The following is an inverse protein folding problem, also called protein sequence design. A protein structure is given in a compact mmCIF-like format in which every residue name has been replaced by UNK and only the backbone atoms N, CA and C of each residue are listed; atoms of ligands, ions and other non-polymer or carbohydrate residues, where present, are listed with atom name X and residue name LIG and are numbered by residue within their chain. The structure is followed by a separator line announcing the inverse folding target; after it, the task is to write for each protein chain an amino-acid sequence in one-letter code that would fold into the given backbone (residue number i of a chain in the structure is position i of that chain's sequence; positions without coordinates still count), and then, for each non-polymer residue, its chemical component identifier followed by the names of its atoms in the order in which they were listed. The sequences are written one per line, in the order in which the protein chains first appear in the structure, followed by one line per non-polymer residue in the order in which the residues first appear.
data_IF_095766062315
#
_entry.id   IF_095766062315
#
_cell.length_a   1.000
_cell.length_b   1.000
_cell.length_c   1.000
_cell.angle_alpha   90.00
_cell.angle_beta   90.00
_cell.angle_gamma   90.00
#
_symmetry.space_group_name_H-M   'P 1'
#
loop_
_entity.id
_entity.type
_entity.pdbx_description
1 polymer ?
#
# COMPACT_ATOMS: atom_id res chain seq x y z
N UNK A 1 -28.38 -31.98 -68.50
CA UNK A 1 -28.47 -31.74 -66.85
C UNK A 1 -27.40 -30.89 -67.13
N UNK A 2 -27.54 -29.37 -66.62
CA UNK A 2 -26.11 -28.49 -66.97
C UNK A 2 -25.22 -28.64 -65.22
N UNK A 3 -24.02 -29.12 -66.08
CA UNK A 3 -23.33 -29.11 -64.77
C UNK A 3 -22.67 -27.78 -64.32
N UNK A 4 -23.19 -27.03 -63.06
CA UNK A 4 -22.45 -25.50 -62.38
C UNK A 4 -21.15 -25.96 -62.03
N UNK A 5 -20.18 -25.45 -62.71
CA UNK A 5 -18.55 -25.40 -62.55
C UNK A 5 -18.69 -24.27 -61.44
N UNK A 6 -18.14 -25.11 -59.92
CA UNK A 6 -17.82 -23.96 -59.27
C UNK A 6 -16.26 -23.26 -59.55
N UNK A 7 -16.64 -22.24 -59.70
CA UNK A 7 -15.53 -21.15 -59.64
C UNK A 7 -14.09 -21.36 -58.27
N UNK A 8 -13.01 -21.90 -58.37
CA UNK A 8 -12.72 -21.94 -57.60
C UNK A 8 -11.12 -20.53 -57.03
N UNK A 9 -10.97 -20.22 -55.94
CA UNK A 9 -10.39 -19.31 -55.71
C UNK A 9 -9.52 -19.08 -56.15
N UNK A 10 -8.86 -17.79 -57.18
CA UNK A 10 -7.37 -17.88 -57.30
C UNK A 10 -6.10 -18.19 -56.31
N UNK A 11 -5.25 -18.31 -57.18
CA UNK A 11 -3.88 -18.36 -56.60
C UNK A 11 -3.29 -16.35 -55.62
N UNK A 12 -3.92 -15.77 -56.70
CA UNK A 12 -3.40 -14.31 -56.50
C UNK A 12 -4.55 -13.76 -55.21
N UNK A 13 -5.95 -14.36 -55.28
CA UNK A 13 -7.16 -13.72 -54.37
C UNK A 13 -6.24 -14.70 -52.67
N UNK A 14 -6.16 -15.68 -53.02
CA UNK A 14 -5.06 -16.14 -51.83
C UNK A 14 -4.26 -15.39 -51.37
N UNK A 15 -3.08 -15.10 -51.94
CA UNK A 15 -1.88 -14.68 -51.65
C UNK A 15 -2.22 -12.75 -51.13
N UNK A 16 -3.48 -12.43 -51.50
CA UNK A 16 -3.56 -10.78 -51.16
C UNK A 16 -4.74 -10.93 -49.43
N UNK A 17 -5.28 -12.49 -49.43
CA UNK A 17 -6.53 -12.54 -48.31
C UNK A 17 -5.44 -13.05 -47.13
N UNK A 18 -4.27 -13.40 -47.53
CA UNK A 18 -3.38 -14.05 -46.23
C UNK A 18 -2.10 -12.76 -46.18
N UNK A 19 -1.84 -12.02 -46.80
CA UNK A 19 -1.26 -10.51 -46.93
C UNK A 19 -2.01 -9.74 -45.94
N UNK A 20 -3.10 -9.38 -46.37
CA UNK A 20 -4.12 -8.28 -45.38
C UNK A 20 -4.35 -9.16 -43.99
N UNK A 21 -4.64 -10.80 -44.00
CA UNK A 21 -4.81 -10.94 -42.03
C UNK A 21 -3.21 -10.74 -41.85
N UNK A 22 -2.46 -11.11 -42.33
CA UNK A 22 -0.53 -10.82 -41.78
C UNK A 22 -0.64 -9.05 -40.93
N UNK A 23 -0.86 -8.62 -41.93
CA UNK A 23 -0.96 -7.03 -41.89
C UNK A 23 -1.85 -6.81 -40.13
N UNK A 24 -2.89 -6.97 -40.72
CA UNK A 24 -3.93 -6.66 -39.73
C UNK A 24 -3.58 -7.47 -38.08
N UNK A 25 -3.28 -8.93 -38.43
CA UNK A 25 -2.81 -9.31 -37.12
C UNK A 25 -1.57 -8.70 -36.45
N UNK A 26 -0.56 -8.07 -37.04
CA UNK A 26 0.64 -7.40 -36.91
C UNK A 26 0.07 -5.98 -36.00
N UNK A 27 -0.86 -5.45 -36.79
CA UNK A 27 -1.17 -3.86 -36.18
C UNK A 27 -1.79 -3.80 -34.74
N UNK A 28 -2.73 -4.75 -34.55
CA UNK A 28 -3.61 -5.42 -33.25
C UNK A 28 -2.96 -5.57 -32.10
N UNK A 29 -1.47 -6.14 -32.15
CA UNK A 29 -0.97 -6.57 -31.49
C UNK A 29 0.24 -5.53 -30.93
N UNK A 30 0.32 -4.40 -31.44
CA UNK A 30 1.09 -3.39 -31.25
C UNK A 30 0.14 -2.26 -30.55
N UNK A 31 -1.05 -2.64 -31.28
CA UNK A 31 -2.08 -0.98 -31.11
C UNK A 31 -2.96 -1.68 -29.49
N UNK A 32 -3.04 -2.84 -29.16
CA UNK A 32 -3.19 -3.13 -27.95
C UNK A 32 -1.73 -3.64 -27.04
N UNK A 33 -2.09 -3.43 -25.72
CA UNK A 33 -0.88 -3.84 -24.86
C UNK A 33 -1.49 -5.02 -23.99
N UNK A 34 -1.92 -6.18 -24.38
CA UNK A 34 -2.51 -7.26 -24.19
C UNK A 34 -2.20 -7.36 -22.13
N UNK A 35 -0.67 -7.89 -22.22
CA UNK A 35 -0.29 -7.06 -20.54
C UNK A 35 -1.47 -6.19 -19.83
N UNK A 36 -1.31 -5.55 -20.31
CA UNK A 36 -1.63 -4.01 -19.52
C UNK A 36 -3.19 -4.22 -18.66
N UNK A 37 -3.82 -4.72 -20.19
CA UNK A 37 -5.41 -5.09 -19.69
C UNK A 37 -5.53 -5.83 -18.66
N UNK A 38 -4.30 -6.85 -18.53
CA UNK A 38 -5.07 -7.97 -17.45
C UNK A 38 -4.18 -7.55 -16.15
N UNK A 39 -3.13 -6.33 -16.13
CA UNK A 39 -2.87 -6.04 -14.90
C UNK A 39 -3.81 -4.66 -14.30
N UNK A 40 -4.68 -4.45 -15.60
CA UNK A 40 -5.88 -3.40 -14.82
C UNK A 40 -7.48 -4.15 -14.59
N UNK A 41 -7.23 -5.36 -14.87
CA UNK A 41 -8.06 -6.28 -13.77
C UNK A 41 -8.24 -6.90 -13.12
N UNK A 42 -6.41 -7.33 -12.51
CA UNK A 42 -6.19 -7.63 -11.62
C UNK A 42 -6.22 -6.43 -10.36
N UNK A 43 -5.96 -5.09 -10.33
CA UNK A 43 -5.79 -3.97 -9.86
C UNK A 43 -7.70 -3.39 -9.48
N UNK A 44 -8.16 -3.60 -10.69
CA UNK A 44 -9.83 -3.62 -10.52
C UNK A 44 -10.38 -4.43 -9.60
N UNK A 45 -9.64 -5.45 -9.39
CA UNK A 45 -10.21 -6.69 -8.37
C UNK A 45 -9.56 -6.71 -6.59
N UNK A 46 -8.66 -6.24 -6.82
CA UNK A 46 -8.28 -5.57 -5.57
C UNK A 46 -8.68 -4.11 -4.95
N UNK A 47 -9.29 -3.61 -5.91
CA UNK A 47 -10.23 -2.24 -4.94
C UNK A 47 -11.20 -2.69 -4.60
N UNK A 48 -11.96 -4.11 -5.39
CA UNK A 48 -13.50 -4.63 -5.28
C UNK A 48 -13.20 -5.29 -4.14
N UNK A 49 -11.76 -5.85 -3.79
CA UNK A 49 -11.65 -7.11 -2.70
C UNK A 49 -11.50 -5.89 -1.42
N UNK A 50 -10.47 -4.83 -1.40
CA UNK A 50 -10.35 -3.95 -0.32
C UNK A 50 -11.74 -3.48 0.48
N UNK A 51 -12.63 -3.03 -0.80
CA UNK A 51 -13.83 -2.47 -0.29
C UNK A 51 -14.82 -3.44 0.55
N UNK A 52 -14.85 -4.69 0.18
CA UNK A 52 -15.67 -5.62 0.71
C UNK A 52 -14.86 -5.95 2.09
N UNK A 53 -13.71 -5.66 2.22
CA UNK A 53 -13.46 -6.42 3.30
C UNK A 53 -13.59 -5.00 4.36
N UNK A 54 -13.50 -4.05 3.89
CA UNK A 54 -13.92 -2.89 4.67
C UNK A 54 -15.44 -2.96 5.10
N UNK A 55 -16.04 -3.09 4.04
CA UNK A 55 -17.60 -3.29 4.73
C UNK A 55 -17.70 -4.46 5.70
N UNK A 56 -17.44 -5.60 5.93
CA UNK A 56 -17.67 -6.49 6.35
C UNK A 56 -16.77 -6.37 8.08
N UNK A 57 -15.32 -5.37 7.92
CA UNK A 57 -14.95 -5.23 9.04
C UNK A 57 -15.51 -4.19 9.31
N UNK A 58 -16.54 -3.13 8.99
CA UNK A 58 -17.43 -1.83 10.04
C UNK A 58 -18.27 -3.23 10.31
N UNK A 59 -18.86 -4.06 9.79
CA UNK A 59 -20.04 -4.90 10.43
C UNK A 59 -19.68 -5.38 11.40
N UNK A 60 -18.34 -6.22 11.96
CA UNK A 60 -17.98 -6.39 12.57
C UNK A 60 -17.75 -5.50 13.81
N UNK A 61 -16.90 -4.60 13.71
CA UNK A 61 -16.79 -3.16 14.40
C UNK A 61 -18.08 -3.35 15.47
N UNK A 62 -19.24 -3.20 14.27
CA UNK A 62 -20.63 -2.70 14.98
C UNK A 62 -20.81 -3.67 16.09
N UNK A 63 -20.53 -4.86 15.93
CA UNK A 63 -21.03 -5.99 16.86
C UNK A 63 -19.96 -6.31 18.01
N UNK A 64 -18.84 -5.82 17.48
CA UNK A 64 -17.73 -6.16 18.84
C UNK A 64 -17.24 -5.33 19.57
N UNK A 65 -17.52 -3.95 18.54
CA UNK A 65 -16.54 -2.83 19.66
C UNK A 65 -15.09 -2.78 19.61
N UNK A 66 -14.35 -3.50 18.18
CA UNK A 66 -13.38 -3.05 18.00
C UNK A 66 -12.87 -3.87 16.41
N UNK A 67 -12.01 -3.87 15.60
CA UNK A 67 -11.83 -4.71 14.55
C UNK A 67 -11.13 -5.87 14.64
N UNK A 68 -11.49 -6.82 13.73
CA UNK A 68 -10.78 -8.52 13.51
C UNK A 68 -9.14 -8.44 14.02
N UNK A 69 -8.92 -9.28 14.61
CA UNK A 69 -7.21 -9.46 15.26
C UNK A 69 -6.42 -9.44 13.97
N UNK A 70 -5.33 -8.87 13.61
CA UNK A 70 -4.44 -8.45 12.38
C UNK A 70 -3.93 -10.07 11.49
N UNK A 71 -4.09 -10.79 12.16
CA UNK A 71 -4.03 -11.88 11.48
C UNK A 71 -4.75 -12.60 10.98
N UNK A 72 -5.91 -12.09 10.84
CA UNK A 72 -7.11 -12.80 10.14
C UNK A 72 -7.25 -12.76 8.83
N UNK A 73 -6.68 -11.43 8.13
CA UNK A 73 -6.43 -11.88 6.78
C UNK A 73 -5.62 -12.62 6.00
N UNK A 74 -4.73 -13.03 6.82
CA UNK A 74 -3.25 -14.23 6.75
C UNK A 74 -4.18 -15.79 6.22
N UNK A 75 -5.60 -15.40 6.74
CA UNK A 75 -6.80 -16.97 6.63
C UNK A 75 -7.01 -16.54 5.33
N UNK A 76 -6.46 -16.35 4.03
CA UNK A 76 -7.08 -15.90 2.56
C UNK A 76 -7.85 -17.10 2.25
N UNK A 77 -9.08 -16.82 1.27
CA UNK A 77 -9.22 -17.86 0.90
C UNK A 77 -10.48 -18.98 1.73
N UNK A 78 -10.61 -18.33 3.46
CA UNK A 78 -11.00 -19.46 4.10
C UNK A 78 -12.28 -18.44 4.45
N UNK A 79 -13.31 -18.87 5.34
CA UNK A 79 -14.43 -18.81 5.95
C UNK A 79 -14.12 -17.89 7.14
N UNK A 80 -13.10 -17.95 7.63
CA UNK A 80 -12.91 -17.41 9.36
C UNK A 80 -13.62 -15.76 9.63
N UNK A 81 -14.31 -15.16 8.69
CA UNK A 81 -15.24 -13.84 8.77
C UNK A 81 -16.29 -14.12 8.51
N UNK A 82 -17.00 -15.30 8.56
CA UNK A 82 -18.56 -15.22 8.62
C UNK A 82 -18.96 -15.09 10.31
N UNK A 83 -19.73 -14.64 10.32
CA UNK A 83 -21.30 -14.23 9.05
C UNK A 83 -20.58 -12.56 8.13
N UNK A 84 -19.84 -11.90 8.72
CA UNK A 84 -19.68 -11.17 8.06
C UNK A 84 -19.08 -10.94 6.53
N UNK A 85 -18.39 -11.36 6.27
CA UNK A 85 -17.55 -12.05 4.74
C UNK A 85 -17.75 -13.34 4.30
N UNK A 86 -17.98 -13.77 3.25
CA UNK A 86 -18.27 -15.91 3.09
C UNK A 86 -16.91 -15.73 3.41
N UNK A 87 -16.08 -15.37 2.17
CA UNK A 87 -15.05 -15.82 2.16
C UNK A 87 -13.56 -14.59 2.04
N UNK A 88 -12.65 -14.97 2.57
CA UNK A 88 -11.61 -13.49 2.65
C UNK A 88 -11.30 -13.78 1.08
N UNK A 89 -10.90 -12.74 0.31
CA UNK A 89 -10.19 -12.60 -1.15
C UNK A 89 -8.78 -12.60 -0.92
N UNK A 90 -7.93 -13.31 -1.62
CA UNK A 90 -6.48 -13.28 -1.57
C UNK A 90 -6.45 -12.28 -2.80
N UNK A 91 -4.90 -11.61 -2.70
CA UNK A 91 -4.74 -11.01 -4.06
C UNK A 91 -4.79 -11.57 -5.35
N UNK A 92 -5.43 -11.54 -6.65
CA UNK A 92 -5.88 -12.31 -7.70
C UNK A 92 -4.92 -12.45 -8.46
N UNK A 93 -3.18 -12.09 -8.76
CA UNK A 93 -2.08 -12.41 -9.23
C UNK A 93 -1.05 -13.42 -8.00
N UNK A 94 -0.97 -12.46 -6.97
CA UNK A 94 -0.16 -13.50 -5.97
C UNK A 94 -0.54 -14.57 -5.27
N UNK A 95 -2.06 -14.49 -4.90
CA UNK A 95 -2.84 -15.38 -4.35
C UNK A 95 -1.94 -15.02 -2.62
N UNK A 96 -1.54 -14.21 -2.54
CA UNK A 96 -1.20 -13.95 -0.91
C UNK A 96 -2.39 -13.17 -0.54
N UNK A 97 -2.59 -12.85 0.91
CA UNK A 97 -3.09 -12.15 1.76
C UNK A 97 -3.05 -11.03 1.39
N UNK A 98 -3.93 -9.86 1.71
CA UNK A 98 -3.72 -8.17 1.54
C UNK A 98 -3.03 -7.91 3.19
N UNK A 99 -1.87 -6.66 2.70
CA UNK A 99 -1.54 -6.12 4.03
C UNK A 99 -2.29 -5.68 5.00
N UNK A 100 -2.38 -5.85 6.13
CA UNK A 100 -3.24 -5.45 7.38
C UNK A 100 -2.06 -5.15 7.90
N UNK A 101 -2.56 -3.56 8.56
CA UNK A 101 -1.85 -2.87 9.40
C UNK A 101 -3.08 -2.51 10.32
N UNK A 102 -2.23 -2.33 11.98
CA UNK A 102 -2.90 -1.41 13.15
C UNK A 102 -2.26 -0.09 13.17
N UNK A 103 -3.41 0.79 13.54
CA UNK A 103 -2.57 2.12 14.24
C UNK A 103 -1.75 2.56 15.12
N UNK A 104 -0.81 3.19 15.38
CA UNK A 104 0.53 3.40 16.47
C UNK A 104 -0.17 2.87 17.62
N UNK A 105 0.02 1.83 18.84
CA UNK A 105 -0.28 1.64 19.76
C UNK A 105 -1.53 0.71 19.88
N UNK A 106 -2.35 0.34 19.11
CA UNK A 106 -3.12 -0.60 19.11
C UNK A 106 -3.07 -1.83 19.72
N UNK A 107 -4.02 -2.65 20.10
CA UNK A 107 -3.77 -4.32 20.09
C UNK A 107 -4.08 -5.03 19.03
N UNK A 108 -3.22 -5.71 18.90
CA UNK A 108 -3.06 -6.90 17.67
C UNK A 108 -4.59 -8.05 17.64
N UNK A 109 -5.20 -7.93 19.18
CA UNK A 109 -6.42 -8.91 19.12
C UNK A 109 -8.02 -7.89 19.00
N UNK A 110 -7.67 -6.96 19.20
CA UNK A 110 -8.77 -6.37 19.02
C UNK A 110 -8.15 -4.51 19.14
N UNK A 111 -8.06 -4.00 17.65
CA UNK A 111 -7.49 -2.82 17.38
C UNK A 111 -8.67 -1.92 17.04
N UNK A 112 -8.33 -0.83 17.29
CA UNK A 112 -9.87 0.15 16.88
C UNK A 112 -9.45 0.82 15.34
N UNK A 113 -7.78 0.91 15.31
CA UNK A 113 -7.47 1.80 13.86
C UNK A 113 -7.18 0.46 12.71
N UNK A 114 -7.77 0.57 12.01
CA UNK A 114 -6.94 -0.21 11.31
C UNK A 114 -6.59 0.53 9.93
N UNK A 115 -5.92 -0.43 8.70
CA UNK A 115 -5.69 0.25 7.28
C UNK A 115 -5.21 -1.32 6.41
N UNK A 116 -6.21 -1.86 5.38
CA UNK A 116 -5.53 -2.48 4.52
C UNK A 116 -5.07 -2.61 3.39
N UNK A 117 -4.20 -2.57 2.78
CA UNK A 117 -3.18 -2.02 1.40
C UNK A 117 -3.05 -3.58 0.25
N UNK A 118 -3.17 -2.92 -1.17
CA UNK A 118 -3.32 -3.75 -1.84
C UNK A 118 -1.78 -2.55 -2.71
N UNK A 119 -1.32 -3.26 -3.40
CA UNK A 119 0.37 -2.78 -4.07
C UNK A 119 -0.34 -2.98 -5.55
N UNK A 120 -0.38 -2.07 -6.50
CA UNK A 120 -1.06 -2.32 -7.86
C UNK A 120 0.31 -3.01 -8.40
N UNK A 121 -0.23 -3.59 -9.67
CA UNK A 121 0.64 -4.23 -10.77
C UNK A 121 0.93 -3.22 -12.11
N UNK A 122 -0.25 -1.95 -12.07
CA UNK A 122 -0.51 -0.99 -12.96
C UNK A 122 0.43 0.37 -12.46
N UNK A 123 1.15 0.55 -12.59
CA UNK A 123 2.33 1.48 -12.15
C UNK A 123 1.93 2.69 -12.92
N UNK A 124 0.67 2.69 -13.62
CA UNK A 124 0.53 4.13 -14.30
C UNK A 124 -1.01 4.47 -14.12
N UNK A 125 -1.65 3.79 -12.85
CA UNK A 125 -2.80 3.91 -12.42
C UNK A 125 -2.74 5.12 -11.54
N UNK A 126 -3.01 6.31 -11.47
CA UNK A 126 -3.18 7.37 -10.55
C UNK A 126 -3.68 7.17 -9.34
N UNK A 127 -4.31 6.23 -8.90
CA UNK A 127 -4.67 5.74 -7.44
C UNK A 127 -3.83 5.57 -6.48
N UNK A 128 -2.52 4.67 -7.29
CA UNK A 128 -1.41 4.01 -6.67
C UNK A 128 -0.28 5.23 -6.33
N UNK A 129 -0.32 6.58 -6.59
CA UNK A 129 0.32 7.39 -5.99
C UNK A 129 0.08 8.33 -4.63
N UNK A 130 -1.28 8.51 -4.17
CA UNK A 130 -2.04 9.27 -3.24
C UNK A 130 -1.65 9.09 -2.04
N UNK A 131 -1.17 7.94 -2.14
CA UNK A 131 -0.11 7.94 -0.56
C UNK A 131 1.67 8.23 -0.72
N UNK A 132 1.66 9.60 0.00
CA UNK A 132 3.15 9.98 -0.12
C UNK A 132 3.60 8.72 0.72
N UNK A 133 5.18 8.37 -0.26
CA UNK A 133 5.69 7.59 0.54
C UNK A 133 5.64 6.22 0.16
N UNK A 134 4.36 5.63 -0.29
CA UNK A 134 3.73 4.45 -0.68
C UNK A 134 3.26 3.99 -1.91
N UNK A 135 4.52 3.82 -2.91
CA UNK A 135 4.57 3.88 -4.36
C UNK A 135 3.20 3.33 -5.07
N UNK A 136 2.76 3.07 -5.82
CA UNK A 136 1.58 2.05 -6.59
C UNK A 136 0.79 1.42 -5.24
N UNK A 137 0.20 2.26 -3.99
CA UNK A 137 -0.06 1.56 -3.17
C UNK A 137 -2.09 1.74 -3.41
N UNK A 138 -2.72 1.36 -2.97
CA UNK A 138 -4.22 2.04 -2.45
C UNK A 138 -4.49 1.11 -1.25
N UNK A 139 -5.54 1.84 -0.70
CA UNK A 139 -5.64 1.62 0.90
C UNK A 139 -7.14 1.28 1.26
N UNK A 140 -7.56 0.92 2.07
CA UNK A 140 -8.99 1.12 2.71
C UNK A 140 -8.46 0.81 4.27
N UNK A 141 -8.96 2.17 4.38
CA UNK A 141 -8.90 2.77 6.36
C UNK A 141 -10.14 2.59 7.05
N UNK A 142 -9.95 2.29 8.71
CA UNK A 142 -11.12 2.96 9.20
C UNK A 142 -11.40 4.16 9.29
N UNK A 143 -12.60 4.90 9.80
CA UNK A 143 -13.37 6.29 10.01
C UNK A 143 -12.09 6.80 10.82
N UNK A 144 -11.21 5.85 12.11
CA UNK A 144 -10.18 6.98 12.93
C UNK A 144 -8.85 6.87 12.54
N UNK A 145 -8.93 6.17 11.20
CA UNK A 145 -6.89 6.75 11.04
C UNK A 145 -7.06 7.88 10.13
N UNK A 146 -6.24 8.54 10.48
CA UNK A 146 -5.50 9.87 9.85
C UNK A 146 -4.78 9.27 9.09
N UNK A 147 -4.31 10.19 7.96
CA UNK A 147 -3.46 9.84 6.74
C UNK A 147 -1.67 9.88 7.27
N UNK A 148 -1.25 10.25 8.12
CA UNK A 148 -0.44 9.94 8.19
C UNK A 148 0.00 8.63 9.16
N UNK A 149 -0.62 8.22 9.92
CA UNK A 149 -1.17 6.79 10.92
C UNK A 149 -1.05 5.67 9.12
N UNK A 150 -2.20 6.61 8.24
CA UNK A 150 -1.85 5.56 6.71
C UNK A 150 -1.01 5.15 5.91
N UNK A 151 -0.04 6.34 5.93
CA UNK A 151 1.15 6.12 5.51
C UNK A 151 2.36 5.28 6.00
N UNK A 152 2.32 5.58 7.72
CA UNK A 152 3.13 4.66 8.28
C UNK A 152 3.39 3.16 8.17
N UNK A 153 1.95 2.66 7.58
CA UNK A 153 1.29 1.49 7.89
C UNK A 153 2.45 1.03 6.39
N UNK A 154 2.52 1.89 5.67
CA UNK A 154 2.94 0.97 4.12
C UNK A 154 4.17 1.77 3.64
N UNK A 155 4.84 3.03 4.28
CA UNK A 155 6.42 3.38 4.30
C UNK A 155 7.36 2.76 4.81
N UNK A 156 7.10 2.23 6.13
CA UNK A 156 8.48 1.62 6.98
C UNK A 156 8.60 2.89 7.73
N UNK A 157 8.08 4.15 8.02
CA UNK A 157 8.63 5.26 8.53
C UNK A 157 7.53 5.11 9.87
N UNK A 158 8.24 5.25 10.91
CA UNK A 158 7.68 5.74 11.99
C UNK A 158 6.74 6.62 12.21
N UNK A 159 5.47 6.52 12.53
CA UNK A 159 4.79 7.59 12.72
C UNK A 159 4.68 8.24 14.51
N UNK A 160 5.12 9.24 14.46
CA UNK A 160 5.35 10.25 15.76
C UNK A 160 4.55 11.17 16.10
N UNK A 161 3.70 11.14 16.75
CA UNK A 161 2.78 12.26 17.33
C UNK A 161 3.13 13.76 17.49
N UNK A 162 4.13 13.24 18.47
CA UNK A 162 5.11 14.65 18.74
C UNK A 162 6.34 13.96 19.00
N UNK A 163 6.98 15.06 18.00
CA UNK A 163 8.84 15.23 17.98
C UNK A 163 9.01 15.62 18.83
N UNK A 164 10.37 14.89 20.13
CA UNK A 164 11.17 15.53 20.60
C UNK A 164 12.22 15.70 20.00
N UNK A 165 13.55 16.74 20.07
CA UNK A 165 14.62 16.91 19.80
C UNK A 165 15.37 17.85 20.18
N UNK A 166 16.96 17.76 19.87
CA UNK A 166 17.57 18.93 20.76
C UNK A 166 17.93 20.19 20.10
N UNK A 167 17.45 21.22 20.76
CA UNK A 167 17.80 22.35 20.40
C UNK A 167 18.38 23.57 21.45
N UNK A 168 19.44 23.60 20.92
CA UNK A 168 20.54 24.99 22.32
C UNK A 168 20.55 24.05 23.09
N UNK A 169 20.91 22.59 23.61
CA UNK A 169 21.19 21.73 24.90
C UNK A 169 19.83 21.57 25.54
N UNK A 170 18.58 21.95 24.93
CA UNK A 170 17.10 21.78 25.41
C UNK A 170 16.31 20.88 24.59
N UNK A 171 16.09 19.63 25.35
CA UNK A 171 15.00 19.40 24.69
C UNK A 171 13.45 19.85 24.05
N UNK A 172 13.00 19.91 23.10
CA UNK A 172 12.08 20.97 22.83
C UNK A 172 11.47 19.92 21.72
N UNK A 173 10.06 20.04 21.65
CA UNK A 173 9.09 19.76 20.28
C UNK A 173 9.60 20.27 19.25
N UNK A 174 9.93 19.40 18.32
CA UNK A 174 10.52 19.75 17.01
C UNK A 174 9.51 19.94 15.76
N UNK A 175 8.76 18.89 16.03
CA UNK A 175 7.73 18.33 14.95
C UNK A 175 6.48 17.59 15.53
N UNK A 176 5.15 18.07 15.19
CA UNK A 176 4.08 17.13 15.58
C UNK A 176 2.95 16.75 14.74
N UNK A 177 2.75 15.47 14.59
CA UNK A 177 2.31 14.64 13.35
C UNK A 177 2.99 15.33 12.22
N UNK A 178 4.37 15.00 12.03
CA UNK A 178 4.65 14.76 10.86
C UNK A 178 5.81 13.65 10.80
N UNK A 179 6.53 13.31 9.36
CA UNK A 179 7.67 12.12 9.58
C UNK A 179 9.11 13.25 9.63
N UNK A 180 9.38 12.97 11.03
CA UNK A 180 10.49 13.96 10.96
C UNK A 180 11.96 13.43 10.12
N UNK A 181 12.57 14.65 9.94
CA UNK A 181 14.11 14.38 8.91
C UNK A 181 15.27 13.86 10.30
N UNK A 182 15.30 14.28 11.74
CA UNK A 182 16.29 14.49 12.41
C UNK A 182 16.75 13.07 12.87
N UNK A 183 17.74 12.85 12.44
CA UNK A 183 18.94 11.62 12.91
C UNK A 183 19.52 12.13 14.24
N UNK A 184 19.78 10.99 15.30
CA UNK A 184 19.73 9.51 15.25
C UNK A 184 18.44 9.09 16.32
N UNK A 185 17.34 9.65 16.37
CA UNK A 185 16.44 8.57 17.15
C UNK A 185 15.53 8.20 15.69
N UNK A 186 15.77 7.00 15.31
CA UNK A 186 14.90 6.11 14.80
C UNK A 186 13.13 5.50 15.52
N UNK A 187 13.40 5.80 16.92
CA UNK A 187 12.30 5.52 17.69
C UNK A 187 11.53 6.97 18.02
N UNK A 188 10.60 6.91 18.01
CA UNK A 188 9.73 8.07 18.36
C UNK A 188 9.76 7.95 19.93
N UNK A 189 10.81 8.27 20.45
CA UNK A 189 11.38 8.68 22.28
C UNK A 189 11.50 10.03 22.13
N UNK A 190 10.37 10.55 23.36
CA UNK A 190 10.88 11.67 24.37
C UNK A 190 12.14 12.35 25.16
N UNK A 191 13.03 10.70 24.90
CA UNK A 191 14.30 11.15 25.18
C UNK A 191 15.42 11.24 23.99
N UNK A 192 14.80 11.83 22.84
CA UNK A 192 15.98 12.34 21.67
C UNK A 192 17.19 11.06 21.37
N UNK A 193 16.97 9.64 21.66
CA UNK A 193 17.50 8.87 21.39
C UNK A 193 18.58 8.62 23.14
N UNK A 194 18.95 9.36 23.79
CA UNK A 194 19.36 9.36 25.00
C UNK A 194 19.43 7.67 25.43
N UNK A 195 20.50 7.21 25.77
CA UNK A 195 20.04 5.97 26.44
C UNK A 195 19.98 5.58 27.57
N UNK A 196 18.88 4.77 28.21
CA UNK A 196 18.28 4.64 29.43
C UNK A 196 19.06 4.90 30.89
N UNK A 197 20.80 5.04 30.69
CA UNK A 197 21.31 5.42 31.89
C UNK A 197 21.84 7.17 31.69
N UNK A 198 21.18 7.81 30.80
CA UNK A 198 21.63 9.05 31.05
C UNK A 198 20.36 10.20 30.80
N UNK A 199 20.01 10.93 31.39
CA UNK A 199 18.97 11.87 30.74
C UNK A 199 18.73 12.66 30.07
N UNK A 200 17.82 12.85 28.90
CA UNK A 200 17.85 13.70 27.72
C UNK A 200 18.69 14.56 27.61
N UNK A 201 18.38 15.23 29.25
CA UNK A 201 19.45 16.73 28.48
C UNK A 201 20.45 16.73 28.31
N UNK A 202 21.33 15.49 29.50
CA UNK A 202 22.89 15.39 29.57
C UNK A 202 23.09 14.59 28.51
N UNK A 203 22.39 13.69 27.51
CA UNK A 203 22.65 13.48 26.20
C UNK A 203 22.64 14.92 25.31
N UNK A 204 21.76 15.69 25.33
CA UNK A 204 22.20 16.72 24.32
C UNK A 204 22.57 17.75 24.41
N UNK A 205 23.55 17.76 25.36
CA UNK A 205 24.15 18.80 25.76
C UNK A 205 25.77 18.37 25.60
N UNK A 206 26.16 17.09 25.24
CA UNK A 206 27.28 16.52 24.46
C UNK A 206 27.28 17.08 22.85
N UNK A 207 28.84 17.30 23.29
CA UNK A 207 29.35 17.25 21.25
C UNK A 207 29.69 16.13 20.92
N UNK A 208 29.18 15.84 19.52
CA UNK A 208 30.39 14.85 19.23
C UNK A 208 31.90 15.49 18.82
N UNK A 209 32.73 14.35 18.65
CA UNK A 209 33.59 14.36 17.96
C UNK A 209 34.22 15.46 16.72
N UNK A 210 32.98 15.69 16.23
CA UNK A 210 32.83 16.66 14.96
C UNK A 210 32.32 18.28 15.64
N UNK A 211 32.17 18.63 16.74
CA UNK A 211 31.75 19.76 17.02
C UNK A 211 30.53 20.26 16.95
N UNK A 212 29.63 19.38 16.18
CA UNK A 212 28.00 19.26 16.45
C UNK A 212 27.64 18.66 17.52
N UNK A 213 26.30 19.39 18.37
CA UNK A 213 25.54 18.40 19.42
C UNK A 213 24.88 17.19 18.66
N UNK A 214 24.80 16.07 19.70
CA UNK A 214 24.24 14.79 19.07
C UNK A 214 22.53 15.23 18.93
N UNK A 215 22.10 14.99 17.76
CA UNK A 215 20.73 15.15 17.44
C UNK A 215 20.23 17.02 16.84
N UNK A 216 21.13 17.41 16.84
CA UNK A 216 20.86 18.64 16.28
C UNK A 216 19.98 18.21 14.84
N UNK A 217 19.14 18.95 15.02
CA UNK A 217 18.23 18.87 13.28
C UNK A 217 18.29 20.07 12.39
N UNK A 218 19.30 19.72 11.40
CA UNK A 218 19.83 20.36 9.95
C UNK A 218 18.39 20.61 9.76
N UNK A 219 18.01 22.21 8.84
CA UNK A 219 17.32 22.32 8.07
C UNK A 219 17.65 21.99 6.94
N UNK A 220 16.81 21.24 6.21
CA UNK A 220 16.51 21.11 4.82
C UNK A 220 16.24 22.19 4.04
#
# INVERSE_FOLDING_TARGET
MKSKISSGFTLAEILIVVTILVVLGLTILVGINPMMQFFKGYDTRRKSDLYKIKTAFEAYYADHDCYPSIDILNSCGSNALEPYLATIPCDPNSLQPYTYYTGPNESAICPQKIAVYAVLVNKLDPQGDELQFCPDTIVSISGDMNYLETVSGCSNRNYCRDWYGCKSGACVLVASDEFPSCSPSTNCDNRCGAPNNQTPEEFCSQKSSRGTYSNECKTI
#
